data_IF_371076920234
#
_entry.id   IF_371076920234
#
_cell.length_a   1.000
_cell.length_b   1.000
_cell.length_c   1.000
_cell.angle_alpha   90.00
_cell.angle_beta   90.00
_cell.angle_gamma   90.00
#
_symmetry.space_group_name_H-M   'P 1'
#
loop_
_entity.id
_entity.type
_entity.pdbx_description
1 polymer ?
#
# COMPACT_ATOMS: atom_id res chain seq x y z
N UNK A 1 -2.89 -9.32 -13.89
CA UNK A 1 -4.41 -9.40 -13.55
C UNK A 1 -4.32 -9.27 -11.66
N UNK A 2 -4.89 -8.38 -11.50
CA UNK A 2 -5.27 -8.02 -9.89
C UNK A 2 -5.11 -9.33 -8.96
N UNK A 3 -5.11 -9.55 -7.49
CA UNK A 3 -5.91 -10.70 -7.14
C UNK A 3 -6.61 -10.36 -6.66
N UNK A 4 -8.11 -11.54 -6.77
CA UNK A 4 -9.24 -11.11 -6.52
C UNK A 4 -9.88 -11.19 -5.14
N UNK A 5 -10.89 -10.42 -4.69
CA UNK A 5 -11.98 -11.23 -3.20
C UNK A 5 -11.73 -12.05 -3.14
N UNK A 6 -11.82 -12.43 -1.89
CA UNK A 6 -11.73 -13.86 -1.36
C UNK A 6 -10.37 -14.77 -1.63
N UNK A 7 -9.53 -14.36 -2.36
CA UNK A 7 -8.34 -14.54 -2.57
C UNK A 7 -7.42 -14.84 -0.98
N UNK A 8 -6.35 -15.63 -0.83
CA UNK A 8 -5.63 -15.16 0.34
C UNK A 8 -4.37 -14.46 0.21
N UNK A 9 -4.23 -13.27 0.16
CA UNK A 9 -2.67 -12.31 0.87
C UNK A 9 -1.55 -12.88 0.48
N UNK A 10 -1.18 -12.41 -0.92
CA UNK A 10 0.79 -13.12 -0.79
C UNK A 10 1.09 -12.39 0.62
N UNK A 11 2.29 -13.02 1.52
CA UNK A 11 2.75 -12.98 2.40
C UNK A 11 4.31 -11.97 1.88
N UNK A 12 4.81 -10.96 2.53
CA UNK A 12 5.81 -10.20 1.96
C UNK A 12 6.46 -9.49 3.85
N UNK A 13 7.95 -9.32 3.08
CA UNK A 13 8.87 -8.85 4.63
C UNK A 13 9.58 -7.57 3.01
N UNK A 14 9.14 -6.61 3.13
CA UNK A 14 10.05 -5.27 3.02
C UNK A 14 10.07 -4.11 3.93
N UNK A 15 11.04 -3.88 3.35
CA UNK A 15 12.20 -2.73 4.36
C UNK A 15 11.42 -1.20 4.04
N UNK A 16 10.65 -0.44 5.22
CA UNK A 16 10.34 1.02 5.36
C UNK A 16 11.40 1.95 5.48
N UNK A 17 10.47 3.16 5.38
CA UNK A 17 11.59 4.11 5.16
C UNK A 17 12.44 4.57 6.27
N UNK A 18 12.30 3.35 7.42
CA UNK A 18 13.49 3.95 8.64
C UNK A 18 14.16 2.39 8.63
N UNK A 19 14.35 1.70 7.70
CA UNK A 19 15.44 0.59 7.00
C UNK A 19 15.02 -0.61 8.05
N UNK A 20 13.49 -0.44 8.78
CA UNK A 20 12.96 -1.50 9.04
C UNK A 20 12.20 -2.63 8.45
N UNK A 21 12.53 -3.90 9.12
CA UNK A 21 11.52 -4.90 8.45
C UNK A 21 9.66 -4.67 8.88
N UNK A 22 9.20 -4.76 7.93
CA UNK A 22 7.63 -5.10 7.96
C UNK A 22 6.85 -5.99 7.33
N UNK A 23 6.12 -7.27 7.92
CA UNK A 23 5.86 -8.52 7.11
C UNK A 23 4.35 -8.08 7.43
N UNK A 24 3.62 -8.34 6.00
CA UNK A 24 2.32 -8.56 6.34
C UNK A 24 1.93 -9.15 7.09
N UNK A 25 2.02 -10.71 6.79
CA UNK A 25 1.60 -11.57 8.50
C UNK A 25 1.83 -10.85 10.00
N UNK A 26 2.56 -10.18 10.34
CA UNK A 26 2.74 -10.03 11.38
C UNK A 26 0.82 -9.23 11.75
N UNK A 27 0.17 -8.43 11.19
CA UNK A 27 -0.48 -7.64 11.17
C UNK A 27 -2.11 -9.08 11.71
N UNK A 28 -2.03 -10.14 10.96
CA UNK A 28 -3.02 -11.13 11.16
C UNK A 28 -3.64 -11.61 12.86
N UNK A 29 -4.74 -11.43 12.42
CA UNK A 29 -5.33 -11.57 14.00
C UNK A 29 -5.00 -10.31 15.07
N UNK A 30 -4.48 -9.18 14.17
CA UNK A 30 -4.42 -7.91 14.98
C UNK A 30 -4.75 -6.54 14.39
N UNK A 31 -4.94 -6.30 13.21
CA UNK A 31 -5.60 -5.66 12.44
C UNK A 31 -5.26 -5.81 10.77
N UNK A 32 -6.93 -5.30 10.30
CA UNK A 32 -6.96 -5.27 8.46
C UNK A 32 -5.49 -4.48 8.19
N UNK A 33 -5.27 -4.57 6.81
CA UNK A 33 -3.94 -3.76 6.26
C UNK A 33 -5.22 -3.18 4.97
N UNK A 34 -5.11 -2.03 5.21
CA UNK A 34 -4.83 -1.49 3.78
C UNK A 34 -3.69 -1.14 2.91
N UNK A 35 -3.56 -1.49 1.85
CA UNK A 35 -2.01 -1.73 1.11
C UNK A 35 -2.29 -0.94 0.00
N UNK A 36 -1.49 -0.35 -0.03
CA UNK A 36 -2.03 1.37 -1.48
C UNK A 36 -0.21 0.92 -1.84
N UNK A 37 -0.37 0.43 -3.30
CA UNK A 37 0.80 0.50 -4.73
C UNK A 37 0.45 1.59 -5.34
N UNK A 38 1.78 2.17 -5.74
CA UNK A 38 1.85 3.66 -5.95
C UNK A 38 2.75 3.42 -7.00
N UNK A 39 2.82 4.26 -8.42
CA UNK A 39 4.08 4.12 -9.44
C UNK A 39 5.81 4.84 -8.89
N UNK A 40 5.58 5.93 -8.36
CA UNK A 40 6.90 6.46 -8.04
C UNK A 40 6.47 7.42 -6.93
N UNK A 41 8.04 7.16 -5.95
CA UNK A 41 7.65 8.70 -5.07
C UNK A 41 8.34 9.92 -5.55
N UNK A 42 7.75 11.02 -5.28
CA UNK A 42 7.69 12.71 -5.61
C UNK A 42 7.06 12.98 -7.21
N UNK A 43 5.78 12.05 -7.53
CA UNK A 43 5.17 12.46 -8.62
C UNK A 43 4.32 13.21 -8.04
N UNK A 44 3.50 13.77 -9.18
CA UNK A 44 2.41 14.58 -8.33
C UNK A 44 1.07 13.94 -7.88
N UNK A 45 0.32 12.88 -8.82
CA UNK A 45 -0.52 12.57 -8.08
C UNK A 45 -0.20 11.15 -7.25
N UNK A 46 0.59 10.64 -7.24
CA UNK A 46 1.11 9.99 -5.92
C UNK A 46 1.16 10.88 -4.89
N UNK A 47 1.68 11.96 -4.85
CA UNK A 47 1.76 12.99 -3.43
C UNK A 47 0.70 13.06 -3.01
N UNK A 48 -0.74 13.88 -4.15
CA UNK A 48 -1.87 13.93 -3.74
C UNK A 48 -2.50 13.36 -2.63
N UNK A 49 -1.83 11.52 -3.48
CA UNK A 49 -3.01 10.46 -2.96
C UNK A 49 -2.42 10.31 -1.26
N UNK A 50 -0.99 10.36 -1.32
CA UNK A 50 -0.21 10.02 0.22
C UNK A 50 -0.51 11.46 1.02
N UNK A 51 -0.78 13.13 0.60
CA UNK A 51 -1.13 13.49 1.38
C UNK A 51 -1.87 13.56 2.22
N UNK A 52 -3.45 13.03 1.46
CA UNK A 52 -4.55 13.06 2.14
C UNK A 52 -4.77 11.68 3.03
N UNK A 53 -3.91 10.76 2.55
CA UNK A 53 -3.69 10.05 3.97
C UNK A 53 -3.05 10.44 5.03
N UNK A 54 -2.35 10.87 4.48
CA UNK A 54 -1.51 11.73 6.11
C UNK A 54 -2.36 13.07 6.03
N UNK A 55 -2.79 13.48 5.76
CA UNK A 55 -3.98 14.36 6.82
C UNK A 55 -5.27 13.68 7.30
N UNK A 56 -5.60 12.25 6.97
CA UNK A 56 -6.71 11.73 7.33
C UNK A 56 -5.59 9.85 8.27
N UNK A 57 -4.96 10.24 8.97
CA UNK A 57 -4.00 8.92 9.22
C UNK A 57 -4.76 8.64 10.07
N UNK A 58 -5.93 9.05 11.08
CA UNK A 58 -6.82 8.22 11.76
C UNK A 58 -7.54 7.38 10.82
N UNK A 59 -7.69 7.63 10.27
CA UNK A 59 -8.89 7.07 9.34
C UNK A 59 -8.00 5.82 8.72
N UNK A 60 -6.69 5.35 8.49
CA UNK A 60 -6.46 4.66 8.20
C UNK A 60 -4.96 3.80 8.89
N UNK A 61 -4.68 4.47 10.10
CA UNK A 61 -3.82 3.61 10.84
C UNK A 61 -4.18 4.06 12.40
N UNK A 62 -5.03 3.35 13.03
CA UNK A 62 -5.54 3.17 14.08
C UNK A 62 -5.16 1.40 14.73
N UNK A 63 -6.03 1.01 15.73
CA UNK A 63 -6.52 -0.16 16.49
C UNK A 63 -7.27 -1.31 15.45
N UNK A 64 -7.47 -0.79 14.57
CA UNK A 64 -8.16 -1.89 13.46
C UNK A 64 -7.50 -2.16 12.07
N UNK A 65 -6.88 -0.82 11.82
CA UNK A 65 -6.65 -1.35 10.42
C UNK A 65 -5.09 -0.56 10.44
N UNK A 66 -4.04 -0.94 9.79
CA UNK A 66 -2.69 0.35 9.32
C UNK A 66 -2.62 0.09 7.86
N UNK A 67 -2.88 1.35 7.36
CA UNK A 67 -2.32 1.55 5.83
C UNK A 67 -0.68 0.90 5.70
N UNK A 68 -0.13 0.34 4.69
CA UNK A 68 1.17 0.08 4.15
C UNK A 68 0.98 0.74 2.95
N UNK A 69 2.31 1.25 2.38
CA UNK A 69 2.12 1.62 1.19
C UNK A 69 3.66 1.28 0.33
N UNK A 70 3.22 0.74 -0.85
CA UNK A 70 4.47 0.47 -1.84
C UNK A 70 5.13 0.83 -3.33
N UNK A 71 5.86 0.89 -3.19
CA UNK A 71 6.94 1.53 -4.90
C UNK A 71 7.69 0.78 -4.91
N UNK A 72 8.31 0.63 -6.08
CA UNK A 72 9.86 0.17 -6.25
C UNK A 72 11.08 1.26 -5.89
N UNK A 73 10.45 2.21 -5.49
CA UNK A 73 11.56 3.65 -5.20
C UNK A 73 12.69 2.34 -3.60
N UNK A 74 13.75 3.29 -3.53
CA UNK A 74 14.57 2.37 -2.39
C UNK A 74 13.88 3.31 -0.69
N UNK A 75 14.86 2.37 -0.24
CA UNK A 75 14.43 2.97 1.51
C UNK A 75 14.87 4.34 1.14
N UNK A 76 15.84 4.55 0.78
CA UNK A 76 16.50 6.34 0.73
C UNK A 76 15.45 7.56 0.04
N UNK A 77 15.02 6.95 -1.34
CA UNK A 77 14.28 7.80 -1.52
C UNK A 77 13.07 7.95 -0.53
N UNK A 78 12.57 7.03 -0.64
CA UNK A 78 11.04 6.76 0.64
C UNK A 78 11.54 7.75 1.42
N UNK A 79 12.65 7.60 2.74
CA UNK A 79 13.18 8.20 4.09
C UNK A 79 12.80 9.90 3.88
N UNK A 80 13.85 10.08 2.17
CA UNK A 80 13.79 11.83 1.87
C UNK A 80 12.33 12.42 1.75
N UNK A 81 11.57 11.51 1.02
CA UNK A 81 10.06 11.68 0.62
C UNK A 81 8.99 12.00 1.98
N UNK A 82 9.23 10.98 3.01
CA UNK A 82 8.87 11.08 4.27
C UNK A 82 8.88 11.98 5.04
N UNK A 83 10.15 12.55 4.88
CA UNK A 83 10.55 13.79 5.95
C UNK A 83 10.52 14.82 5.33
N UNK A 84 10.46 15.06 4.09
CA UNK A 84 9.57 16.15 3.06
C UNK A 84 8.36 16.39 3.44
N UNK A 85 7.65 15.65 3.47
CA UNK A 85 6.36 15.52 3.78
C UNK A 85 5.22 15.09 4.65
N UNK A 86 6.14 15.19 5.73
CA UNK A 86 5.51 14.85 6.73
C UNK A 86 4.80 13.11 6.63
N UNK A 87 5.18 12.37 5.96
CA UNK A 87 4.32 10.80 6.25
C UNK A 87 4.77 9.83 7.20
N UNK A 88 3.71 9.19 7.83
CA UNK A 88 3.83 8.72 8.95
C UNK A 88 3.56 7.65 9.11
N UNK A 89 3.13 6.85 8.36
CA UNK A 89 2.92 5.64 7.82
C UNK A 89 4.09 4.85 7.22
N UNK A 90 4.26 3.35 6.72
CA UNK A 90 5.19 2.48 6.39
C UNK A 90 5.28 3.07 5.00
N UNK A 91 6.26 3.24 4.04
CA UNK A 91 6.78 3.56 3.08
C UNK A 91 7.71 2.27 3.03
N UNK A 92 7.10 1.42 1.85
CA UNK A 92 8.01 -0.24 1.94
C UNK A 92 8.56 -0.09 0.69
N UNK A 93 9.71 -0.65 0.58
CA UNK A 93 10.69 -0.50 -0.88
C UNK A 93 10.24 -2.35 -1.60
N UNK A 94 9.45 -2.03 -2.56
CA UNK A 94 9.65 -3.20 -3.45
C UNK A 94 10.91 -3.10 -4.58
N UNK A 95 11.92 -2.76 -4.11
CA UNK A 95 13.39 -2.48 -4.54
C UNK A 95 14.00 -3.33 -5.50
N UNK A 96 14.44 -4.46 -4.39
CA UNK A 96 14.84 -5.63 -5.00
C UNK A 96 14.24 -7.51 -4.63
N UNK A 97 13.80 -8.43 -4.85
CA UNK A 97 13.73 -8.24 -6.37
C UNK A 97 12.51 -7.07 -7.07
N UNK A 98 13.13 -6.67 -8.04
CA UNK A 98 12.38 -5.43 -8.17
C UNK A 98 10.91 -5.91 -8.93
N UNK A 99 9.75 -5.07 -8.16
CA UNK A 99 8.64 -5.03 -8.06
C UNK A 99 7.98 -6.48 -7.63
N UNK A 100 9.04 -7.30 -7.06
CA UNK A 100 8.64 -8.93 -7.04
C UNK A 100 7.01 -8.90 -6.27
N UNK A 101 6.76 -7.92 -4.86
CA UNK A 101 5.51 -7.99 -4.51
C UNK A 101 4.42 -7.38 -5.58
N UNK A 102 4.54 -6.15 -6.33
CA UNK A 102 3.70 -6.18 -6.83
C UNK A 102 3.10 -7.36 -8.05
N UNK A 103 4.32 -7.97 -8.35
CA UNK A 103 4.08 -9.12 -9.11
C UNK A 103 3.01 -10.05 -8.15
N UNK A 104 3.50 -10.19 -7.24
CA UNK A 104 2.57 -11.04 -6.60
C UNK A 104 1.18 -10.91 -6.36
N UNK A 105 1.17 -8.97 -6.32
CA UNK A 105 -0.39 -8.84 -6.62
C UNK A 105 -1.31 -8.81 -7.71
N UNK A 106 -0.05 -8.42 -9.00
CA UNK A 106 -0.88 -8.85 -10.26
C UNK A 106 -1.04 -7.20 -10.24
N UNK A 107 -0.15 -6.54 -10.09
CA UNK A 107 -0.31 -4.74 -10.26
C UNK A 107 0.63 -4.50 -10.76
N UNK A 108 1.97 -4.82 -11.32
CA UNK A 108 3.54 -4.80 -11.48
C UNK A 108 3.07 -3.98 -13.24
N UNK A 109 3.43 -3.22 -13.48
CA UNK A 109 3.45 -2.61 -14.52
C UNK A 109 5.20 -3.00 -15.47
N UNK A 110 5.15 -4.29 -16.33
CA UNK A 110 6.35 -4.83 -16.92
C UNK A 110 6.42 -3.84 -18.02
N UNK A 111 6.39 -2.85 -18.39
CA UNK A 111 6.60 -1.80 -19.47
C UNK A 111 7.39 -1.12 -18.75
N UNK A 112 7.08 -0.47 -17.97
CA UNK A 112 7.33 0.96 -17.29
C UNK A 112 8.46 0.53 -16.19
N UNK A 113 8.45 -0.74 -15.72
CA UNK A 113 9.23 -1.09 -14.43
C UNK A 113 8.43 -0.42 -13.40
N UNK A 114 7.43 0.12 -13.04
CA UNK A 114 7.17 0.33 -11.78
C UNK A 114 5.54 -0.23 -11.19
N UNK A 115 4.75 -0.15 -9.93
CA UNK A 115 3.87 -0.41 -10.20
C UNK A 115 2.42 0.23 -10.55
N UNK A 116 1.56 -0.52 -10.76
CA UNK A 116 -0.09 0.04 -10.63
C UNK A 116 -0.51 1.16 -10.02
N UNK A 117 -1.53 1.28 -9.70
CA UNK A 117 -2.12 2.02 -8.43
C UNK A 117 -2.98 1.03 -8.51
N UNK A 118 -2.56 0.07 -7.69
CA UNK A 118 -3.40 -1.19 -6.82
C UNK A 118 -3.93 -0.78 -5.55
N UNK A 119 -4.99 -1.38 -5.11
CA UNK A 119 -5.26 -0.76 -3.62
C UNK A 119 -5.94 -2.26 -3.12
N UNK A 120 -5.82 -2.41 -2.12
CA UNK A 120 -6.38 -4.01 -1.18
C UNK A 120 -6.50 -3.75 0.00
N UNK A 121 -7.61 -4.01 0.69
CA UNK A 121 -8.17 -4.35 2.00
C UNK A 121 -8.01 -5.69 2.16
N UNK A 122 -6.83 -6.17 3.31
CA UNK A 122 -7.27 -7.76 3.79
C UNK A 122 -6.94 -7.17 5.19
N UNK A 123 -7.97 -8.59 5.69
CA UNK A 123 -9.26 -8.33 7.01
C UNK A 123 -7.63 -9.29 7.77
N UNK A 124 -8.08 -9.21 8.80
CA UNK A 124 -7.57 -10.20 10.00
C UNK A 124 -6.97 -11.44 9.72
N UNK A 125 -7.99 -11.87 8.76
CA UNK A 125 -7.16 -13.27 8.53
C UNK A 125 -6.66 -13.44 7.62
N UNK A 126 -6.30 -12.23 6.84
CA UNK A 126 -5.42 -12.43 5.84
C UNK A 126 -6.02 -12.81 4.68
N UNK A 127 -7.43 -12.26 4.15
CA UNK A 127 -8.26 -12.59 2.89
C UNK A 127 -8.17 -11.33 2.39
N UNK A 128 -8.17 -10.98 1.66
CA UNK A 128 -8.50 -9.64 0.65
C UNK A 128 -9.60 -9.80 0.46
N UNK A 129 -10.36 -8.08 0.84
CA UNK A 129 -11.97 -8.13 0.79
C UNK A 129 -12.09 -7.14 0.30
N UNK A 130 -11.24 -6.36 -0.54
CA UNK A 130 -11.22 -5.28 -1.29
C UNK A 130 -10.14 -5.36 -2.42
N UNK A 131 -10.55 -5.38 -3.67
CA UNK A 131 -9.23 -5.21 -4.91
C UNK A 131 -9.67 -4.03 -5.60
N UNK A 132 -8.74 -2.89 -6.34
CA UNK A 132 -8.97 -2.37 -7.58
C UNK A 132 -7.73 -1.71 -7.64
N UNK A 133 -7.72 -1.54 -9.75
CA UNK A 133 -5.89 -1.01 -10.05
C UNK A 133 -6.85 -0.15 -10.74
N UNK A 134 -5.84 1.21 -10.89
CA UNK A 134 -6.01 1.86 -11.88
C UNK A 134 -4.93 2.35 -12.72
N UNK A 135 -4.72 2.83 -13.64
CA UNK A 135 -3.63 2.86 -14.08
C UNK A 135 -2.62 4.07 -13.99
N UNK A 136 -1.09 4.58 -14.25
CA UNK A 136 -0.55 5.07 -13.20
C UNK A 136 -0.67 6.71 -13.31
N UNK A 137 -1.31 7.06 -14.02
CA UNK A 137 -1.98 8.38 -14.75
C UNK A 137 -3.23 8.75 -13.85
N UNK A 138 -4.10 7.89 -12.93
CA UNK A 138 -5.71 7.63 -12.64
C UNK A 138 -5.55 7.87 -11.05
N UNK A 139 -5.85 9.03 -10.65
CA UNK A 139 -6.51 9.31 -9.08
C UNK A 139 -7.85 7.83 -8.51
N UNK A 140 -7.39 7.62 -7.71
CA UNK A 140 -7.97 6.36 -7.03
C UNK A 140 -9.14 7.11 -5.98
N UNK A 141 -10.46 6.58 -6.16
CA UNK A 141 -11.39 7.44 -4.87
C UNK A 141 -11.10 6.51 -3.82
N UNK A 142 -10.88 7.34 -2.57
CA UNK A 142 -10.44 7.01 -1.41
C UNK A 142 -11.81 6.73 -0.05
N UNK A 143 -13.12 7.14 -0.71
CA UNK A 143 -13.71 7.28 -0.05
C UNK A 143 -14.33 5.49 -0.29
N UNK A 144 -13.97 4.65 -1.05
CA UNK A 144 -14.06 3.78 -1.69
C UNK A 144 -13.50 2.56 -0.30
N UNK A 145 -12.22 3.04 -0.27
CA UNK A 145 -11.27 2.40 0.74
C UNK A 145 -11.81 2.66 2.02
N UNK A 146 -12.55 3.86 2.62
CA UNK A 146 -12.98 4.12 3.87
C UNK A 146 -13.78 3.23 3.86
N UNK A 147 -14.62 3.11 2.81
CA UNK A 147 -15.67 2.30 2.90
C UNK A 147 -15.72 0.45 3.50
N UNK A 148 -14.52 0.31 2.32
CA UNK A 148 -14.19 -0.84 2.31
C UNK A 148 -13.77 -1.53 3.59
N UNK A 149 -12.58 -0.90 4.39
CA UNK A 149 -12.03 -0.65 6.27
C UNK A 149 -13.40 -0.88 7.10
N UNK A 150 -14.48 -0.05 6.44
CA UNK A 150 -15.36 -0.09 7.77
C UNK A 150 -16.13 -1.53 7.43
N UNK A 151 -16.50 -1.93 6.16
CA UNK A 151 -16.93 -3.57 6.09
C UNK A 151 -16.19 -4.70 6.67
N UNK A 152 -14.69 -4.28 7.02
CA UNK A 152 -13.71 -5.65 7.60
C UNK A 152 -13.46 -5.26 8.95
N UNK A 153 -13.94 -4.11 9.54
CA UNK A 153 -13.16 -3.55 11.06
C UNK A 153 -14.28 -3.39 11.81
N UNK A 154 -15.59 -3.22 11.24
CA UNK A 154 -16.92 -3.03 11.85
C UNK A 154 -17.85 -4.44 12.39
#
# INVERSE_FOLDING_TARGET
MPIEVGAEAPDFVLKDQNNQEVRLSDFRGRRSVLLVFYPLAFTGTCQAELCEVRDNLDAYANDDVQVLTISVDSVYSHKIWADREGYQFPMLADFWPHGAVAQAYGVFNEVAGIANRGTFVIDKAGVVRFAEMNGPGEARDQQGWRKAIAEVTG
#
